data_IF_636737937934
#
_entry.id   IF_636737937934
#
_cell.length_a   1.000
_cell.length_b   1.000
_cell.length_c   1.000
_cell.angle_alpha   90.00
_cell.angle_beta   90.00
_cell.angle_gamma   90.00
#
_symmetry.space_group_name_H-M   'P 1'
#
loop_
_entity.id
_entity.type
_entity.pdbx_description
1 polymer ?
#
# COMPACT_ATOMS: atom_id res chain seq x y z
N UNK A 1 2.87 21.04 -9.05
CA UNK A 1 3.54 20.00 -8.15
C UNK A 1 2.22 19.46 -7.63
N UNK A 2 1.75 18.32 -8.69
CA UNK A 2 0.26 17.20 -8.69
C UNK A 2 1.26 16.22 -7.87
N UNK A 3 0.61 16.03 -6.38
CA UNK A 3 0.88 15.34 -5.56
C UNK A 3 0.11 13.90 -5.78
N UNK A 4 0.85 12.66 -6.34
CA UNK A 4 0.07 11.66 -7.03
C UNK A 4 -1.03 10.97 -5.58
N UNK A 5 -2.44 11.35 -6.08
CA UNK A 5 -3.11 10.46 -5.63
C UNK A 5 -3.52 8.95 -5.86
N UNK A 6 -3.65 8.55 -4.38
CA UNK A 6 -4.07 6.87 -4.79
C UNK A 6 -5.85 6.73 -4.75
N UNK A 7 -5.79 6.33 -6.27
CA UNK A 7 -7.49 5.93 -6.12
C UNK A 7 -8.37 5.29 -5.28
N UNK A 8 -9.34 6.07 -4.96
CA UNK A 8 -10.14 5.94 -3.39
C UNK A 8 -11.02 4.30 -4.16
N UNK A 9 -10.86 3.37 -3.73
CA UNK A 9 -11.66 2.24 -3.86
C UNK A 9 -12.73 2.13 -2.66
N UNK A 10 -13.91 2.22 -2.17
CA UNK A 10 -14.11 1.89 -1.01
C UNK A 10 -14.03 0.96 0.14
N UNK A 11 -13.33 0.96 0.66
CA UNK A 11 -12.74 -0.20 2.00
C UNK A 11 -13.92 -0.07 3.46
N UNK A 12 -14.59 -0.84 3.05
CA UNK A 12 -15.76 -1.07 3.93
C UNK A 12 -15.31 -1.64 5.38
N UNK A 13 -14.77 -0.51 6.22
CA UNK A 13 -14.53 -0.75 7.32
C UNK A 13 -15.16 -0.11 8.51
N UNK A 14 -15.48 -1.27 9.41
CA UNK A 14 -16.47 0.10 10.54
C UNK A 14 -16.12 0.95 11.78
N UNK A 15 -14.19 0.79 11.67
CA UNK A 15 -13.32 1.42 12.54
C UNK A 15 -13.26 2.71 12.08
N UNK A 16 -12.81 3.34 10.37
CA UNK A 16 -12.05 4.24 9.75
C UNK A 16 -13.35 5.28 9.19
N UNK A 17 -13.07 6.38 9.42
CA UNK A 17 -13.53 7.42 8.93
C UNK A 17 -12.91 7.17 7.44
N UNK A 18 -13.65 7.32 6.05
CA UNK A 18 -13.40 7.06 4.65
C UNK A 18 -12.99 8.75 4.30
N UNK A 19 -12.59 9.83 5.81
CA UNK A 19 -12.01 11.31 5.16
C UNK A 19 -10.53 11.56 5.81
N UNK A 20 -10.26 10.47 6.64
CA UNK A 20 -8.45 10.52 7.26
C UNK A 20 -8.12 9.93 6.30
N UNK A 21 -6.75 10.87 5.92
CA UNK A 21 -5.91 10.49 4.90
C UNK A 21 -4.60 10.45 5.34
N UNK A 22 -3.64 9.47 4.99
CA UNK A 22 -2.57 9.69 5.56
C UNK A 22 -1.31 9.81 4.44
N UNK A 23 -0.50 10.44 4.59
CA UNK A 23 0.85 10.22 3.96
C UNK A 23 1.68 9.10 4.13
N UNK A 24 2.11 8.11 2.78
CA UNK A 24 2.97 6.97 2.38
C UNK A 24 3.94 6.70 1.98
N UNK A 25 4.73 6.61 1.93
CA UNK A 25 6.28 6.60 1.43
C UNK A 25 6.01 5.37 0.62
N UNK A 26 5.74 5.90 -0.93
CA UNK A 26 5.97 4.39 -1.88
C UNK A 26 7.41 4.74 -2.83
N UNK A 27 7.94 3.46 -2.75
CA UNK A 27 9.01 3.49 -3.88
C UNK A 27 8.55 3.58 -5.30
N UNK A 28 9.23 3.67 -6.27
CA UNK A 28 8.82 4.08 -7.43
C UNK A 28 10.07 2.78 -7.77
N UNK A 29 9.43 2.54 -9.61
CA UNK A 29 10.54 1.14 -10.17
C UNK A 29 11.87 1.92 -10.19
N UNK A 30 12.34 3.33 -10.34
CA UNK A 30 13.31 4.02 -10.34
C UNK A 30 14.01 4.02 -8.65
N UNK A 31 13.76 3.36 -8.05
CA UNK A 31 14.03 3.34 -6.38
C UNK A 31 13.79 4.68 -5.76
N UNK A 32 13.18 5.67 -6.25
CA UNK A 32 12.83 6.74 -5.85
C UNK A 32 11.50 6.44 -5.06
N UNK A 33 11.61 7.28 -3.20
CA UNK A 33 10.71 7.24 -2.48
C UNK A 33 9.83 8.57 -2.90
N UNK A 34 8.73 8.28 -2.93
CA UNK A 34 7.42 9.56 -3.63
C UNK A 34 6.44 9.38 -2.64
N UNK A 35 6.02 10.89 -1.84
CA UNK A 35 5.30 11.03 -1.01
C UNK A 35 3.77 10.83 -1.31
N UNK A 36 2.73 9.87 -1.25
CA UNK A 36 2.00 9.53 -2.02
C UNK A 36 0.61 10.04 -0.78
N UNK A 37 -0.36 11.01 -0.89
CA UNK A 37 -1.70 10.54 -0.14
C UNK A 37 -2.48 9.80 0.09
N UNK A 38 -2.71 8.74 0.65
CA UNK A 38 -3.59 7.71 0.68
C UNK A 38 -4.58 7.21 1.76
N UNK A 39 -6.08 7.05 1.82
CA UNK A 39 -6.53 6.69 3.10
C UNK A 39 -6.03 6.29 4.28
N UNK A 40 -6.20 6.28 5.35
CA UNK A 40 -5.89 5.83 6.87
C UNK A 40 -6.08 4.24 6.55
N UNK A 41 -7.57 3.79 6.06
CA UNK A 41 -7.97 2.67 6.18
C UNK A 41 -7.35 1.51 4.89
N UNK A 42 -6.99 2.47 3.90
CA UNK A 42 -5.88 1.77 3.20
C UNK A 42 -4.57 1.50 3.92
N UNK A 43 -3.87 3.03 4.37
CA UNK A 43 -2.77 1.95 4.89
C UNK A 43 -1.90 1.38 5.82
N UNK A 44 -3.64 1.30 6.70
CA UNK A 44 -3.95 -0.09 7.70
C UNK A 44 -3.76 -1.47 6.86
N UNK A 45 -4.69 -0.98 6.17
CA UNK A 45 -5.20 -2.62 5.79
C UNK A 45 -3.75 -3.19 5.16
N UNK A 46 -2.89 -2.88 4.18
CA UNK A 46 -1.44 -2.59 3.68
C UNK A 46 -0.35 -3.17 5.24
N UNK A 47 -0.76 -2.14 6.30
CA UNK A 47 0.46 -2.56 7.31
C UNK A 47 0.12 -3.70 8.18
N UNK A 48 -1.38 -4.56 8.03
CA UNK A 48 -1.60 -4.99 9.10
C UNK A 48 -2.31 -6.45 8.28
N UNK A 49 -2.16 -7.05 6.77
CA UNK A 49 -2.60 -7.50 5.67
C UNK A 49 -1.85 -7.92 4.79
N UNK A 50 -0.81 -7.19 4.75
CA UNK A 50 0.51 -8.01 3.47
C UNK A 50 1.47 -8.43 3.73
N UNK A 51 1.51 -8.90 5.25
CA UNK A 51 2.25 -9.91 5.57
C UNK A 51 2.30 -11.38 4.56
N UNK A 52 1.16 -11.94 4.18
CA UNK A 52 1.26 -12.82 3.45
C UNK A 52 1.69 -12.76 1.94
N UNK A 53 0.92 -11.78 1.56
CA UNK A 53 1.53 -11.09 -0.01
C UNK A 53 2.89 -11.06 -0.31
N UNK A 54 3.74 -10.39 0.94
CA UNK A 54 5.18 -9.44 1.14
C UNK A 54 5.82 -10.45 1.04
N UNK A 55 5.81 -11.73 2.11
CA UNK A 55 6.11 -13.25 1.90
C UNK A 55 6.58 -13.67 0.49
N UNK A 56 4.90 -13.41 0.29
CA UNK A 56 5.09 -14.34 -1.16
C UNK A 56 6.05 -13.18 -2.37
N UNK A 57 6.18 -12.01 -2.54
CA UNK A 57 7.01 -11.23 -3.15
C UNK A 57 8.08 -11.81 -2.97
N UNK A 58 8.69 -11.75 -1.93
CA UNK A 58 9.90 -12.16 -1.78
C UNK A 58 10.50 -13.74 -1.71
N UNK A 59 9.61 -14.38 -1.85
CA UNK A 59 9.99 -16.00 -2.25
C UNK A 59 10.29 -15.91 -4.02
N UNK A 60 9.32 -15.65 -4.36
CA UNK A 60 8.72 -15.12 -5.85
C UNK A 60 10.03 -15.61 -6.98
N UNK A 61 11.17 -14.67 -6.60
CA UNK A 61 12.37 -15.11 -7.19
C UNK A 61 13.52 -16.42 -6.51
N UNK A 62 12.94 -17.19 -5.30
CA UNK A 62 13.92 -18.24 -4.85
C UNK A 62 12.73 -19.39 -5.26
N UNK A 63 11.74 -18.98 -5.68
CA UNK A 63 10.77 -20.23 -6.66
C UNK A 63 10.95 -21.28 -7.51
N UNK A 64 11.59 -22.41 -6.77
CA UNK A 64 12.51 -23.19 -8.02
C UNK A 64 11.00 -24.19 -8.51
N UNK A 65 10.62 -23.68 -9.30
CA UNK A 65 9.54 -24.58 -9.93
C UNK A 65 10.26 -25.87 -11.14
N UNK A 66 9.80 -27.24 -10.11
CA UNK A 66 9.99 -28.22 -11.25
C UNK A 66 9.16 -28.62 -12.32
#
# INVERSE_FOLDING_TARGET
MERSRCQTSPTTSNIHDPREETTVLRTNAQVNREEVICPSAVSDYNKYMLGVDKFDQIMSPYNVSW
#
